data_IF_106587167202
#
_entry.id   IF_106587167202
#
_cell.length_a   1.000
_cell.length_b   1.000
_cell.length_c   1.000
_cell.angle_alpha   90.00
_cell.angle_beta   90.00
_cell.angle_gamma   90.00
#
_symmetry.space_group_name_H-M   'P 1'
#
loop_
_entity.id
_entity.type
_entity.pdbx_description
1 polymer ?
#
# COMPACT_ATOMS: atom_id res chain seq x y z
N UNK A 1 3.76 8.78 -3.90
CA UNK A 1 5.34 8.70 -4.12
C UNK A 1 5.63 7.41 -3.02
N UNK A 2 7.02 7.37 -3.10
CA UNK A 2 7.72 5.72 -2.04
C UNK A 2 6.67 6.14 -0.79
N UNK A 3 7.10 7.12 -0.33
CA UNK A 3 6.68 7.61 1.21
C UNK A 3 5.27 7.44 1.52
N UNK A 4 4.43 7.60 0.89
CA UNK A 4 2.80 7.20 0.32
C UNK A 4 2.50 5.88 0.74
N UNK A 5 3.57 4.52 0.68
CA UNK A 5 3.77 3.29 0.20
C UNK A 5 3.64 2.60 1.89
N UNK A 6 2.59 2.06 2.14
CA UNK A 6 3.09 1.70 4.20
C UNK A 6 2.21 0.89 4.24
N UNK A 7 2.37 -0.47 4.28
CA UNK A 7 1.67 -1.77 4.60
C UNK A 7 1.03 -2.42 3.76
N UNK A 8 1.47 -2.03 2.72
CA UNK A 8 0.44 -2.83 1.25
C UNK A 8 -0.55 -1.62 1.30
N UNK A 9 -0.71 -0.45 1.75
CA UNK A 9 -1.64 0.46 1.42
C UNK A 9 -0.58 1.94 1.29
N UNK A 10 -1.76 2.76 0.27
CA UNK A 10 -1.89 4.17 -0.13
C UNK A 10 -1.69 4.79 0.67
N UNK A 11 -1.32 5.88 1.67
CA UNK A 11 -1.53 6.37 2.93
C UNK A 11 -1.50 8.25 2.20
N UNK A 12 -2.83 8.77 2.12
CA UNK A 12 -2.61 9.92 1.36
C UNK A 12 -2.90 11.16 2.05
N UNK A 13 -2.50 10.91 3.26
CA UNK A 13 -2.23 12.53 4.06
C UNK A 13 -1.08 13.66 3.78
N UNK A 14 -0.32 13.63 3.34
CA UNK A 14 0.44 14.38 2.37
C UNK A 14 0.75 13.95 0.98
N UNK A 15 0.25 13.42 0.12
CA UNK A 15 0.73 13.05 -1.10
C UNK A 15 0.49 14.42 -1.81
N UNK A 16 1.84 14.80 -2.67
CA UNK A 16 1.64 15.51 -3.87
C UNK A 16 0.60 15.49 -4.80
N UNK A 17 -0.11 17.05 -4.90
CA UNK A 17 -1.14 17.05 -6.01
C UNK A 17 -0.48 17.58 -7.46
N UNK A 18 -1.44 17.68 -8.62
CA UNK A 18 -1.06 17.98 -9.50
C UNK A 18 -2.37 18.61 -10.25
N UNK A 19 -1.95 19.34 -11.31
CA UNK A 19 -3.88 20.13 -11.67
C UNK A 19 -4.27 19.05 -12.98
N UNK A 20 -5.46 19.37 -12.98
CA UNK A 20 -6.09 17.99 -13.91
C UNK A 20 -5.50 18.12 -15.53
N UNK A 21 -5.18 19.23 -15.85
CA UNK A 21 -5.03 19.21 -17.19
C UNK A 21 -3.41 18.59 -16.90
N UNK A 22 -2.53 18.58 -15.99
CA UNK A 22 -1.25 17.86 -16.21
C UNK A 22 -1.59 16.16 -16.07
N UNK A 23 -2.81 15.94 -15.80
CA UNK A 23 -3.03 14.43 -15.11
C UNK A 23 -3.26 13.66 -16.37
N UNK A 24 -3.73 14.73 -17.08
CA UNK A 24 -4.55 14.44 -18.20
C UNK A 24 -3.43 13.82 -19.44
N UNK A 25 -2.46 14.89 -19.40
CA UNK A 25 -1.03 14.97 -20.30
C UNK A 25 -0.47 13.98 -20.14
N UNK A 26 -0.63 13.06 -18.26
CA UNK A 26 0.30 11.86 -17.96
C UNK A 26 -0.62 10.93 -18.17
N UNK A 27 -1.81 10.74 -18.52
CA UNK A 27 -2.91 9.78 -19.01
C UNK A 27 -2.12 8.54 -19.13
N UNK A 28 -1.11 7.73 -19.30
CA UNK A 28 -0.41 6.48 -19.67
C UNK A 28 -0.19 6.04 -18.32
N UNK A 29 0.07 7.25 -17.56
CA UNK A 29 0.72 7.02 -15.90
C UNK A 29 -0.47 6.72 -15.04
N UNK A 30 -1.57 6.76 -15.45
CA UNK A 30 -2.89 6.72 -14.46
C UNK A 30 -2.69 5.17 -14.10
N UNK A 31 -3.15 5.26 -12.79
CA UNK A 31 -3.19 4.17 -12.00
C UNK A 31 -4.51 3.59 -12.04
N UNK A 32 -5.07 2.31 -12.48
CA UNK A 32 -5.97 1.52 -12.27
C UNK A 32 -6.51 0.26 -11.02
N UNK A 33 -7.63 0.39 -10.76
CA UNK A 33 -7.90 -0.47 -9.71
C UNK A 33 -6.96 -1.82 -9.88
N UNK A 34 -6.86 -2.56 -8.74
CA UNK A 34 -5.66 -3.45 -8.48
C UNK A 34 -4.52 -3.33 -9.42
N UNK A 35 -3.64 -2.46 -9.69
CA UNK A 35 -2.48 -2.14 -10.07
C UNK A 35 -1.87 -1.91 -8.54
N UNK A 36 -0.48 -2.26 -8.45
CA UNK A 36 0.61 -2.47 -7.39
C UNK A 36 1.19 -1.24 -7.85
N UNK A 37 1.62 -0.77 -6.77
CA UNK A 37 2.93 0.61 -6.97
C UNK A 37 4.29 0.40 -6.15
N UNK A 38 4.97 -0.10 -6.12
CA UNK A 38 6.29 -0.43 -5.44
C UNK A 38 7.51 0.95 -5.56
N UNK A 39 7.83 1.27 -4.89
CA UNK A 39 8.76 2.62 -4.74
C UNK A 39 10.24 1.66 -5.60
N UNK A 40 10.52 2.68 -6.23
CA UNK A 40 11.53 2.75 -7.30
C UNK A 40 12.91 3.01 -6.16
N UNK A 41 12.93 4.08 -5.26
CA UNK A 41 14.16 4.63 -5.19
C UNK A 41 13.77 4.43 -3.32
N UNK A 42 15.10 4.89 -3.00
CA UNK A 42 14.99 4.20 -1.05
C UNK A 42 14.80 2.92 -0.72
N UNK A 43 14.30 3.24 0.57
CA UNK A 43 13.30 1.89 0.64
C UNK A 43 12.59 1.39 -0.53
N UNK A 44 13.39 0.13 -0.85
CA UNK A 44 12.85 -0.55 -2.45
C UNK A 44 11.37 -2.20 -1.72
N UNK A 45 11.42 -1.93 -0.75
CA UNK A 45 10.49 -2.89 -0.40
C UNK A 45 9.05 -2.13 -0.11
N UNK A 46 8.50 -1.38 -0.10
CA UNK A 46 7.46 -0.29 -0.12
C UNK A 46 6.85 -0.55 -1.47
N UNK A 47 5.29 -1.33 -1.23
CA UNK A 47 4.69 -1.53 -2.24
C UNK A 47 3.15 -1.05 -1.67
N UNK A 48 2.23 -1.00 -2.39
CA UNK A 48 0.98 -1.03 -2.44
C UNK A 48 -0.20 -1.18 -3.22
N UNK A 49 -1.14 -1.75 -2.69
CA UNK A 49 -2.37 -1.92 -3.82
C UNK A 49 -3.00 -0.64 -3.73
N UNK A 50 -3.66 -0.62 -5.48
CA UNK A 50 -4.81 0.63 -5.54
C UNK A 50 -6.01 0.37 -5.35
N UNK A 51 -6.73 0.99 -4.71
CA UNK A 51 -7.97 0.70 -4.27
C UNK A 51 -8.80 1.65 -4.95
N UNK A 52 -10.25 1.70 -4.93
CA UNK A 52 -11.09 2.36 -6.03
C UNK A 52 -10.93 4.17 -5.46
N UNK A 53 -10.29 4.41 -4.24
CA UNK A 53 -10.08 5.90 -3.61
C UNK A 53 -8.69 6.22 -4.62
N UNK A 54 -7.95 5.57 -5.23
CA UNK A 54 -6.58 6.10 -5.94
C UNK A 54 -6.52 5.88 -7.13
N UNK A 55 -7.59 5.48 -8.34
CA UNK A 55 -7.75 5.16 -9.89
C UNK A 55 -7.62 6.93 -9.82
N UNK A 56 -7.21 6.44 -11.14
CA UNK A 56 -6.57 7.61 -11.90
C UNK A 56 -5.42 8.80 -11.41
N UNK A 57 -5.12 8.25 -9.99
CA UNK A 57 -3.74 8.66 -9.45
C UNK A 57 -2.81 8.58 -10.41
N UNK A 58 -1.59 9.26 -10.07
CA UNK A 58 -0.56 9.04 -11.37
C UNK A 58 0.45 8.38 -10.59
N UNK A 59 0.87 7.35 -11.43
CA UNK A 59 2.50 6.74 -10.85
C UNK A 59 3.49 7.68 -11.13
N UNK A 60 3.87 8.72 -10.13
CA UNK A 60 5.13 8.86 -10.12
C UNK A 60 6.39 8.45 -10.63
N UNK A 61 7.46 9.39 -10.91
CA UNK A 61 8.46 9.00 -11.34
C UNK A 61 9.74 8.20 -10.52
N UNK A 62 9.40 8.42 -9.37
CA UNK A 62 9.97 7.61 -8.02
C UNK A 62 9.17 6.10 -7.66
N UNK A 63 7.96 5.86 -8.50
CA UNK A 63 7.32 4.39 -8.37
C UNK A 63 7.47 3.35 -9.35
N UNK A 64 7.29 2.43 -9.61
CA UNK A 64 6.87 1.42 -10.37
C UNK A 64 6.04 1.15 -10.40
N UNK A 65 5.25 0.67 -10.90
CA UNK A 65 3.91 0.18 -11.68
C UNK A 65 4.13 -1.12 -11.87
N UNK A 66 3.00 -2.22 -11.31
CA UNK A 66 2.92 -3.38 -11.99
C UNK A 66 1.30 -3.74 -12.34
N UNK A 67 1.45 -4.48 -13.18
CA UNK A 67 -0.48 -4.64 -13.33
C UNK A 67 -0.06 -6.14 -13.37
N UNK A 68 -0.81 -6.71 -12.61
CA UNK A 68 -0.92 -8.43 -12.97
C UNK A 68 -1.86 -9.00 -13.99
N UNK A 69 -1.36 -10.33 -14.40
CA UNK A 69 -2.41 -10.41 -14.84
C UNK A 69 -3.26 -11.22 -13.86
N UNK A 70 -4.75 -11.25 -14.23
CA UNK A 70 -5.95 -12.24 -13.27
C UNK A 70 -5.49 -13.26 -13.85
N UNK A 71 -5.26 -13.60 -15.28
CA UNK A 71 -5.57 -15.06 -15.23
C UNK A 71 -4.79 -16.15 -14.68
N UNK A 72 -3.61 -15.44 -14.12
CA UNK A 72 -2.36 -15.99 -13.48
C UNK A 72 -2.11 -15.91 -11.66
N UNK A 73 -2.58 -14.26 -11.43
CA UNK A 73 -2.45 -13.97 -10.36
C UNK A 73 -3.58 -13.50 -9.65
N UNK A 74 -4.03 -13.59 -8.92
CA UNK A 74 -5.10 -12.60 -7.56
C UNK A 74 -4.13 -11.43 -7.08
N UNK A 75 -4.87 -9.92 -7.60
CA UNK A 75 -3.94 -9.20 -6.87
C UNK A 75 -3.48 -9.06 -5.43
N UNK A 76 -4.99 -8.82 -5.01
CA UNK A 76 -4.55 -9.34 -3.35
C UNK A 76 -3.63 -10.05 -2.65
N UNK A 77 -3.54 -11.39 -3.35
CA UNK A 77 -2.45 -12.51 -3.06
C UNK A 77 -1.14 -11.79 -3.01
N UNK A 78 -0.70 -11.21 -4.49
CA UNK A 78 0.08 -11.03 -4.50
C UNK A 78 0.37 -9.60 -4.28
N UNK A 79 0.04 -8.44 -3.25
CA UNK A 79 0.31 -7.61 -2.66
C UNK A 79 0.36 -8.18 -1.28
N UNK A 80 -0.12 -9.52 -0.50
CA UNK A 80 0.06 -10.08 1.00
C UNK A 80 1.45 -10.73 0.12
N UNK A 81 1.74 -11.59 -0.59
CA UNK A 81 3.35 -12.34 -1.03
C UNK A 81 4.36 -11.06 -1.10
N UNK A 82 4.08 -9.65 -1.36
CA UNK A 82 5.24 -9.44 -1.68
C UNK A 82 5.60 -8.30 -0.08
N UNK A 83 4.50 -8.52 1.01
CA UNK A 83 4.86 -8.26 2.56
C UNK A 83 5.51 -9.22 3.21
N UNK A 84 5.84 -10.52 2.44
CA UNK A 84 6.65 -11.73 2.81
C UNK A 84 8.12 -11.05 3.21
N UNK A 85 8.67 -11.17 4.19
CA UNK A 85 10.02 -10.89 4.48
C UNK A 85 11.38 -11.61 3.14
N UNK A 86 10.92 -12.93 3.11
CA UNK A 86 11.73 -13.30 1.93
C UNK A 86 11.54 -12.88 0.38
N UNK A 87 10.48 -12.11 0.47
CA UNK A 87 10.39 -11.47 -0.64
C UNK A 87 10.84 -10.17 -0.21
N UNK A 88 10.90 -9.14 0.71
CA UNK A 88 11.38 -8.13 0.91
C UNK A 88 12.74 -8.12 0.55
N UNK A 89 13.34 -9.20 1.11
CA UNK A 89 14.98 -9.32 1.28
C UNK A 89 15.56 -9.84 -0.29
N UNK A 90 14.94 -10.28 -0.85
CA UNK A 90 15.29 -10.68 -2.45
C UNK A 90 15.09 -9.07 -2.89
N UNK A 91 14.15 -8.69 -3.18
CA UNK A 91 14.08 -7.28 -2.96
C UNK A 91 15.37 -6.17 -2.84
N UNK A 92 15.70 -6.20 -1.74
CA UNK A 92 16.62 -5.66 -1.26
C UNK A 92 18.15 -5.91 -1.58
N UNK A 93 18.50 -7.15 -1.85
CA UNK A 93 19.63 -7.88 -2.28
C UNK A 93 19.56 -7.80 -3.67
N UNK A 94 18.91 -7.08 -4.68
CA UNK A 94 18.98 -7.64 -6.38
C UNK A 94 18.70 -5.79 -6.33
N UNK A 95 18.56 -4.99 -5.67
CA UNK A 95 18.29 -3.51 -5.85
C UNK A 95 19.85 -3.20 -6.47
N UNK A 96 19.83 -2.09 -7.11
CA UNK A 96 20.85 -1.66 -7.81
C UNK A 96 21.48 -0.12 -7.48
N UNK A 97 22.58 -0.01 -6.82
CA UNK A 97 23.01 1.46 -5.91
C UNK A 97 23.38 1.56 -4.75
N UNK A 98 24.79 1.71 -4.41
CA UNK A 98 25.25 1.77 -3.00
C UNK A 98 24.55 2.44 -2.00
N UNK A 99 24.79 3.81 -2.05
CA UNK A 99 24.04 4.49 -1.40
C UNK A 99 22.48 5.13 -1.37
N UNK A 100 21.96 4.92 -2.01
CA UNK A 100 20.07 4.43 -2.56
C UNK A 100 19.90 3.60 -3.21
N UNK A 101 19.25 2.69 -2.64
CA UNK A 101 19.05 1.32 -3.37
C UNK A 101 18.01 1.89 -4.60
N UNK A 102 18.04 0.91 -5.96
CA UNK A 102 17.01 1.27 -6.74
C UNK A 102 16.56 0.68 -6.94
N UNK A 103 15.38 0.06 -7.46
CA UNK A 103 14.79 -0.50 -8.54
C UNK A 103 14.03 -0.22 -9.87
N UNK A 104 14.72 -1.57 -10.65
CA UNK A 104 14.03 -0.94 -12.45
C UNK A 104 13.22 -2.16 -12.10
N UNK A 105 12.30 -1.68 -13.48
CA UNK A 105 11.05 -3.21 -14.03
C UNK A 105 11.93 -3.98 -13.73
N UNK A 106 12.76 -4.39 -14.84
CA UNK A 106 14.10 -5.66 -15.24
C UNK A 106 13.57 -6.85 -14.47
N UNK A 107 14.56 -5.79 -12.78
CA UNK A 107 15.11 -6.79 -11.19
C UNK A 107 13.57 -7.06 -10.92
N UNK A 108 12.71 -5.79 -10.92
CA UNK A 108 11.40 -6.45 -10.86
C UNK A 108 10.53 -7.67 -11.30
N UNK A 109 10.33 -8.04 -12.87
CA UNK A 109 10.11 -8.73 -13.66
C UNK A 109 10.40 -10.17 -12.85
N UNK A 110 12.06 -10.15 -12.39
CA UNK A 110 12.73 -11.25 -12.27
C UNK A 110 12.61 -11.69 -10.74
N UNK A 111 11.48 -11.14 -9.88
CA UNK A 111 11.40 -11.45 -8.54
C UNK A 111 10.64 -12.78 -8.55
N UNK A 112 11.38 -13.83 -8.02
CA UNK A 112 10.66 -15.38 -8.26
C UNK A 112 9.21 -15.53 -7.11
N UNK A 113 8.19 -15.74 -8.05
CA UNK A 113 7.08 -15.96 -7.19
C UNK A 113 7.03 -17.40 -6.94
N UNK A 114 6.18 -18.15 -5.93
CA UNK A 114 5.45 -18.97 -5.79
C UNK A 114 3.85 -18.94 -6.07
N UNK A 115 3.18 -19.57 -7.44
CA UNK A 115 2.06 -18.63 -7.08
C UNK A 115 1.08 -20.01 -7.45
N UNK A 116 0.52 -20.82 -6.37
CA UNK A 116 -0.66 -21.89 -6.31
C UNK A 116 -1.70 -21.31 -7.30
N UNK A 117 -2.54 -22.57 -7.71
CA UNK A 117 -4.24 -22.34 -8.44
C UNK A 117 -4.86 -20.92 -7.97
N UNK A 118 -5.15 -20.65 -8.70
CA UNK A 118 -6.44 -18.88 -8.38
C UNK A 118 -7.70 -19.35 -7.39
N UNK A 119 -8.10 -20.57 -7.54
CA UNK A 119 -8.84 -20.94 -6.27
C UNK A 119 -8.24 -20.79 -5.19
N UNK A 120 -7.02 -21.20 -4.59
CA UNK A 120 -6.60 -21.52 -3.78
C UNK A 120 -5.53 -19.74 -3.12
N UNK A 121 -5.41 -19.33 -4.08
CA UNK A 121 -4.60 -17.68 -3.93
C UNK A 121 -5.69 -16.68 -3.39
N UNK A 122 -7.19 -16.98 -4.03
CA UNK A 122 -8.44 -16.02 -3.32
C UNK A 122 -8.74 -16.33 -1.72
N UNK A 123 -8.57 -17.96 -1.52
CA UNK A 123 -8.62 -18.25 -0.38
C UNK A 123 -7.73 -17.92 0.70
N UNK A 124 -6.70 -17.76 0.08
CA UNK A 124 -5.53 -16.90 0.98
C UNK A 124 -6.08 -15.84 1.59
N UNK A 125 -5.81 -15.24 0.51
CA UNK A 125 -6.24 -13.14 0.47
C UNK A 125 -7.55 -12.92 1.44
N UNK A 126 -8.56 -14.16 0.75
CA UNK A 126 -9.58 -13.58 1.93
C UNK A 126 -9.60 -14.03 3.02
N UNK A 127 -8.91 -14.99 3.95
CA UNK A 127 -8.42 -15.47 4.98
C UNK A 127 -7.37 -14.00 5.75
N UNK A 128 -6.87 -13.81 5.05
CA UNK A 128 -5.59 -12.89 5.40
C UNK A 128 -6.41 -11.27 5.33
N UNK A 129 -7.36 -11.04 4.17
CA UNK A 129 -7.84 -9.81 4.16
C UNK A 129 -8.80 -9.58 5.56
N UNK A 130 -9.91 -10.79 5.78
CA UNK A 130 -10.70 -10.90 6.83
C UNK A 130 -10.16 -10.12 8.33
N UNK A 131 -8.80 -10.77 8.64
CA UNK A 131 -7.82 -10.22 9.59
C UNK A 131 -7.67 -9.17 9.72
N UNK A 132 -7.00 -8.10 8.65
CA UNK A 132 -6.76 -7.21 8.41
C UNK A 132 -7.56 -5.94 8.43
N UNK A 133 -8.42 -6.39 8.19
CA UNK A 133 -10.38 -5.95 7.81
C UNK A 133 -9.99 -5.75 9.86
N UNK A 134 -10.28 -6.68 10.35
CA UNK A 134 -10.72 -6.85 11.85
C UNK A 134 -9.54 -5.90 12.63
N UNK A 135 -8.18 -5.99 12.72
CA UNK A 135 -7.24 -5.28 13.21
C UNK A 135 -7.83 -3.98 12.53
N UNK A 136 -7.63 -3.30 11.63
CA UNK A 136 -7.95 -2.24 11.44
C UNK A 136 -9.24 -1.31 11.87
N UNK A 137 -9.99 -2.11 12.11
CA UNK A 137 -11.40 -2.35 12.82
C UNK A 137 -11.24 -2.03 14.35
N UNK A 138 -10.22 -2.85 14.82
CA UNK A 138 -10.37 -2.63 16.16
C UNK A 138 -9.08 -1.18 16.41
N UNK A 139 -7.75 -0.83 15.79
CA UNK A 139 -7.26 0.45 15.42
C UNK A 139 -7.63 1.66 15.85
N UNK A 140 -9.33 1.84 14.80
CA UNK A 140 -10.03 2.56 14.64
C UNK A 140 -10.60 2.88 16.04
N UNK A 141 -11.27 1.86 16.48
CA UNK A 141 -12.26 1.77 17.61
C UNK A 141 -11.00 2.30 19.19
N UNK A 142 -9.77 1.58 19.30
CA UNK A 142 -8.87 2.17 19.82
C UNK A 142 -8.64 3.54 20.05
N UNK A 143 -8.28 4.15 18.47
CA UNK A 143 -8.49 5.89 18.36
C UNK A 143 -9.60 6.56 19.02
N UNK A 144 -10.91 5.93 18.49
CA UNK A 144 -12.11 6.79 19.08
C UNK A 144 -12.19 6.48 20.64
N UNK A 145 -11.59 5.65 21.47
CA UNK A 145 -12.19 6.00 22.97
C UNK A 145 -10.76 6.39 23.11
N UNK A 146 -9.66 6.70 23.31
CA UNK A 146 -8.49 7.75 23.40
C UNK A 146 -9.23 9.04 23.26
N UNK A 147 -9.68 9.46 22.39
CA UNK A 147 -9.97 10.30 22.28
C UNK A 147 -11.39 10.78 22.70
N UNK A 148 -12.37 10.09 22.94
CA UNK A 148 -13.32 9.93 23.78
C UNK A 148 -13.24 10.30 25.11
N UNK A 149 -11.99 9.27 25.59
CA UNK A 149 -11.49 9.82 26.98
C UNK A 149 -10.39 10.84 27.16
N UNK A 150 -10.03 11.75 26.56
CA UNK A 150 -9.42 12.83 26.49
C UNK A 150 -10.10 14.10 26.53
N UNK A 151 -11.46 13.60 25.97
CA UNK A 151 -12.25 14.73 25.73
C UNK A 151 -13.17 15.04 27.16
N UNK A 152 -13.77 13.72 27.92
CA UNK A 152 -14.13 13.29 28.61
C UNK A 152 -13.43 13.92 30.18
N UNK A 153 -12.10 13.60 30.04
CA UNK A 153 -11.20 14.01 31.08
C UNK A 153 -11.23 15.81 30.88
N UNK A 154 -11.39 16.29 29.84
CA UNK A 154 -11.00 17.63 29.63
C UNK A 154 -12.40 18.49 30.49
N UNK A 155 -13.57 17.77 29.97
CA UNK A 155 -14.86 18.18 30.82
C UNK A 155 -15.01 17.94 31.56
N UNK A 156 -14.98 17.21 32.52
CA UNK A 156 -14.88 17.09 34.13
C UNK A 156 -13.92 17.63 34.82
N UNK A 157 -12.80 17.30 34.71
CA UNK A 157 -11.07 18.41 34.98
C UNK A 157 -11.66 20.27 34.63
N UNK A 158 -12.83 20.31 34.21
CA UNK A 158 -12.68 21.87 33.74
C UNK A 158 -13.63 22.54 34.32
N UNK A 159 -14.70 21.17 35.19
CA UNK A 159 -16.60 21.72 35.44
C UNK A 159 -17.49 21.95 34.68
N UNK A 160 -17.03 21.64 33.37
CA UNK A 160 -17.89 21.77 32.15
C UNK A 160 -18.42 20.76 32.20
N UNK A 161 -18.54 19.65 32.83
CA UNK A 161 -19.70 18.19 33.15
C UNK A 161 -19.55 17.66 35.01
N UNK A 162 -20.43 17.78 35.26
CA UNK A 162 -20.64 17.46 36.94
C UNK A 162 -21.55 16.16 36.66
N UNK A 163 -20.97 15.30 37.10
CA UNK A 163 -21.27 13.63 37.53
C UNK A 163 -23.10 13.59 38.21
#
# INVERSE_FOLDING_TARGET
>A
MPKDLLNGKVVVDKTAKISNEKANLLSKHKLKFEDLVFSRRGDVTCAAIITRNEVDYICGTGCLRVRPDINYVFPLFLNTLIQNETVKDWLKSNSVGQTMPNMNSTILSNLPLLLPPLPEQRKIAEILGAWDEAISTLEKLITAKRQLKQGLMQQLLTGKKTL
#
